data_IF_121589019451
#
_entry.id   IF_121589019451
#
_cell.length_a   1.000
_cell.length_b   1.000
_cell.length_c   1.000
_cell.angle_alpha   90.00
_cell.angle_beta   90.00
_cell.angle_gamma   90.00
#
_symmetry.space_group_name_H-M   'P 1'
#
loop_
_entity.id
_entity.type
_entity.pdbx_description
1 polymer ?
#
# COMPACT_ATOMS: atom_id res chain seq x y z
N UNK A 1 -9.39 -1.63 1.71
CA UNK A 1 -8.55 -2.82 1.82
C UNK A 1 -7.32 -2.70 2.69
N UNK A 2 -6.93 -3.48 3.30
CA UNK A 2 -5.64 -3.55 4.21
C UNK A 2 -3.95 -3.50 3.29
N UNK A 3 -2.69 -3.11 3.30
CA UNK A 3 -2.19 -2.85 1.83
C UNK A 3 -1.55 -4.14 2.34
N UNK A 4 -1.28 -4.61 3.37
CA UNK A 4 -0.56 -6.16 3.58
C UNK A 4 -1.58 -7.39 2.96
N UNK A 5 -2.81 -6.74 2.66
CA UNK A 5 -3.43 -8.14 2.01
C UNK A 5 -3.70 -7.54 0.59
N UNK A 6 -2.91 -6.98 -0.18
CA UNK A 6 -2.41 -6.97 -1.55
C UNK A 6 -2.20 -7.83 -2.52
N UNK A 7 -2.28 -7.85 -3.35
CA UNK A 7 -1.62 -8.89 -4.00
C UNK A 7 -0.55 -7.91 -5.01
N UNK A 8 0.13 -8.55 -5.93
CA UNK A 8 1.27 -8.16 -7.08
C UNK A 8 0.13 -7.34 -8.05
N UNK A 9 0.69 -6.82 -8.96
CA UNK A 9 -0.54 -5.89 -9.53
C UNK A 9 -1.35 -5.30 -9.07
N UNK A 10 -2.18 -5.67 -8.21
CA UNK A 10 -3.07 -4.71 -7.60
C UNK A 10 -3.06 -2.99 -7.52
N UNK A 11 -3.57 -2.11 -7.72
CA UNK A 11 -3.81 -0.49 -7.75
C UNK A 11 -4.79 -0.06 -6.52
N UNK A 12 -4.15 1.07 -5.90
CA UNK A 12 -5.54 1.45 -4.89
C UNK A 12 -4.65 3.34 -4.51
N UNK A 13 -5.56 3.62 -3.79
CA UNK A 13 -5.46 5.02 -3.45
C UNK A 13 -5.59 4.91 -1.66
N UNK A 14 -4.17 5.57 -1.20
CA UNK A 14 -4.62 5.38 0.44
C UNK A 14 -5.21 6.27 1.17
N UNK A 15 -5.99 5.62 1.79
CA UNK A 15 -7.08 6.36 2.37
C UNK A 15 -6.61 6.83 3.59
N UNK A 16 -6.27 6.20 4.26
CA UNK A 16 -5.39 6.37 5.70
C UNK A 16 -4.51 5.52 6.31
N UNK A 17 -3.79 6.40 7.38
CA UNK A 17 -2.79 5.61 7.65
C UNK A 17 -2.61 5.73 9.19
N UNK A 18 -2.98 4.54 9.68
CA UNK A 18 -3.26 4.57 11.37
C UNK A 18 -2.23 4.48 12.37
N UNK A 19 -1.03 5.04 12.27
CA UNK A 19 -0.43 5.06 13.43
C UNK A 19 0.26 6.69 13.65
N UNK A 20 0.97 6.35 14.70
CA UNK A 20 1.57 8.11 14.79
C UNK A 20 2.90 7.74 15.33
N UNK A 21 3.21 8.99 16.57
CA UNK A 21 4.81 8.78 16.38
C UNK A 21 5.62 8.26 15.43
N UNK A 22 6.62 8.02 15.28
CA UNK A 22 8.38 8.53 14.76
C UNK A 22 8.39 7.33 12.84
N UNK A 23 7.60 6.15 13.50
CA UNK A 23 6.94 5.39 12.42
C UNK A 23 6.27 5.80 11.81
N UNK A 24 5.02 6.52 11.98
CA UNK A 24 3.72 6.83 10.93
C UNK A 24 4.04 8.31 10.35
N UNK A 25 5.31 8.92 11.35
CA UNK A 25 6.47 10.32 10.61
C UNK A 25 7.09 9.82 9.23
N UNK A 26 8.01 8.81 9.64
CA UNK A 26 9.23 8.03 8.53
C UNK A 26 7.77 7.75 7.14
N UNK A 27 6.82 6.88 7.61
CA UNK A 27 5.89 6.53 6.48
C UNK A 27 5.35 7.61 6.09
N UNK A 28 5.29 8.48 6.53
CA UNK A 28 4.42 9.93 5.30
C UNK A 28 5.35 10.55 4.52
N UNK A 29 6.96 10.55 5.16
CA UNK A 29 7.82 11.28 4.89
C UNK A 29 8.27 10.48 3.48
N UNK A 30 8.14 8.94 3.80
CA UNK A 30 7.89 8.29 2.06
C UNK A 30 6.98 8.45 1.15
N UNK A 31 6.21 9.41 1.37
CA UNK A 31 4.86 9.70 0.26
C UNK A 31 3.77 9.01 0.42
N UNK A 32 3.91 7.98 1.82
CA UNK A 32 2.95 7.28 2.08
C UNK A 32 1.54 7.87 2.63
N UNK A 33 0.59 9.03 1.97
CA UNK A 33 -0.66 9.69 2.76
C UNK A 33 -1.35 9.16 2.06
N UNK A 34 -2.54 9.95 2.58
CA UNK A 34 -4.01 9.80 2.39
C UNK A 34 -3.85 10.14 0.94
N UNK A 35 -4.86 10.07 -0.74
CA UNK A 35 -4.65 10.22 -1.77
C UNK A 35 -3.55 9.68 -2.79
N UNK A 36 -2.61 9.47 -2.16
CA UNK A 36 -1.69 8.96 -3.48
C UNK A 36 -1.99 7.45 -3.62
N UNK A 37 -1.93 7.18 -5.16
CA UNK A 37 -2.01 5.94 -5.78
C UNK A 37 -0.67 5.06 -5.05
N UNK A 38 -0.67 3.88 -4.90
CA UNK A 38 0.05 2.75 -5.12
C UNK A 38 -0.27 1.90 -5.70
N UNK A 39 1.06 1.06 -6.51
CA UNK A 39 0.81 -0.15 -7.09
C UNK A 39 1.85 -1.05 -6.30
N UNK A 40 1.44 -2.54 -5.77
CA UNK A 40 2.11 -3.57 -5.57
C UNK A 40 3.06 -4.11 -6.45
N UNK A 41 3.95 -4.24 -6.56
CA UNK A 41 5.09 -4.81 -7.52
C UNK A 41 5.21 -5.77 -7.39
N UNK A 42 5.55 -6.74 -5.77
CA UNK A 42 6.18 -7.79 -5.85
C UNK A 42 6.25 -8.41 -4.17
N UNK A 43 6.05 -9.15 -3.77
CA UNK A 43 6.25 -9.71 -2.59
C UNK A 43 7.36 -10.49 -2.03
N UNK A 44 7.90 -10.88 -1.16
CA UNK A 44 9.15 -11.50 -1.43
C UNK A 44 8.80 -13.07 -1.01
N UNK A 45 9.55 -14.05 -1.21
CA UNK A 45 8.64 -15.41 -0.92
C UNK A 45 7.65 -15.58 0.13
N UNK A 46 7.73 -14.76 1.34
CA UNK A 46 6.70 -15.14 2.69
C UNK A 46 5.91 -14.25 2.40
N UNK A 47 6.04 -13.18 1.56
CA UNK A 47 4.72 -12.34 1.57
C UNK A 47 5.05 -11.15 2.35
N UNK A 48 6.81 -11.08 2.80
CA UNK A 48 6.99 -10.02 3.78
C UNK A 48 8.15 -9.72 3.12
N UNK A 49 9.14 -8.83 2.57
CA UNK A 49 8.29 -7.17 2.79
C UNK A 49 7.07 -7.18 1.50
N UNK A 50 6.72 -6.35 1.64
CA UNK A 50 6.09 -5.97 0.30
C UNK A 50 6.31 -5.18 -0.66
N UNK A 51 6.50 -4.87 -1.50
CA UNK A 51 7.43 -4.06 -2.82
C UNK A 51 6.23 -3.21 -3.19
N UNK A 52 6.50 -1.46 -3.25
CA UNK A 52 5.29 -1.11 -3.58
C UNK A 52 6.04 -0.10 -4.69
N UNK A 53 5.08 0.62 -6.08
CA UNK A 53 5.14 1.19 -6.80
C UNK A 53 4.76 2.61 -6.05
N UNK A 54 5.42 3.91 -6.18
CA UNK A 54 4.60 5.03 -5.67
C UNK A 54 5.62 6.30 -5.98
N UNK A 55 4.96 7.16 -6.91
CA UNK A 55 5.57 8.08 -7.46
C UNK A 55 6.51 8.05 -8.29
N UNK A 56 6.73 6.95 -9.04
CA UNK A 56 7.58 6.82 -9.77
C UNK A 56 8.75 6.05 -9.45
N UNK A 57 8.69 6.00 -7.87
CA UNK A 57 9.54 5.20 -7.10
C UNK A 57 8.97 3.46 -6.28
N UNK A 58 10.31 2.98 -6.02
CA UNK A 58 10.00 1.58 -5.59
C UNK A 58 10.11 1.59 -4.00
N UNK A 59 9.43 1.28 -3.72
CA UNK A 59 9.35 1.15 -1.77
C UNK A 59 9.34 0.03 -1.55
N UNK A 60 10.15 -0.04 -0.20
CA UNK A 60 9.96 -1.49 0.13
C UNK A 60 9.35 -1.91 1.51
N UNK A 61 7.85 -2.01 2.02
CA UNK A 61 8.08 -2.50 3.39
C UNK A 61 7.63 -3.42 4.21
N UNK A 62 7.85 -3.55 5.38
CA UNK A 62 7.32 -4.92 6.22
C UNK A 62 6.13 -4.90 6.25
N UNK A 63 5.29 -6.05 5.96
CA UNK A 63 3.83 -6.45 6.30
C UNK A 63 3.40 -5.67 8.02
N UNK A 64 4.36 -5.86 8.95
CA UNK A 64 4.05 -4.91 10.20
C UNK A 64 3.76 -3.34 9.82
N UNK A 65 4.30 -2.95 8.84
CA UNK A 65 4.22 -1.88 8.35
C UNK A 65 3.34 -1.39 7.72
N UNK A 66 3.05 -2.21 6.87
CA UNK A 66 1.63 -2.43 6.18
C UNK A 66 0.45 -2.37 6.85
N UNK A 67 0.65 -2.92 7.96
CA UNK A 67 -1.26 -3.04 8.52
C UNK A 67 -1.27 -2.01 8.92
N UNK A 68 -0.88 -0.93 9.01
CA UNK A 68 -1.53 0.74 9.32
C UNK A 68 -1.74 1.27 8.18
N UNK A 69 -1.76 0.80 7.08
CA UNK A 69 -2.06 1.56 5.79
C UNK A 69 -3.61 0.81 5.63
N UNK A 70 -4.49 1.64 5.28
CA UNK A 70 -5.85 1.12 4.50
C UNK A 70 -5.66 1.74 3.04
N UNK A 71 -6.01 1.11 1.98
CA UNK A 71 -6.18 1.95 0.74
C UNK A 71 -7.12 1.27 -0.01
N UNK A 72 -7.99 2.45 -0.60
CA UNK A 72 -9.33 2.09 -1.44
C UNK A 72 -8.99 1.31 -2.82
N UNK A 73 -8.85 0.16 -3.49
CA UNK A 73 -8.44 -0.50 -4.46
C UNK A 73 -9.62 0.14 -5.37
N UNK A 74 -9.68 0.05 -6.68
CA UNK A 74 -10.56 0.08 -7.92
C UNK A 74 -11.43 -0.48 -8.28
N UNK A 75 -12.82 -0.53 -7.28
CA UNK A 75 -14.05 -1.79 -7.85
C UNK A 75 -14.05 -2.31 -9.13
N UNK A 76 -14.31 -1.41 -10.19
CA UNK A 76 -14.21 -1.58 -11.20
C UNK A 76 -12.98 -2.58 -11.99
N UNK A 77 -12.50 -2.77 -11.37
CA UNK A 77 -11.74 -3.63 -11.84
C UNK A 77 -11.97 -5.00 -12.02
N UNK A 78 -13.08 -4.82 -12.21
CA UNK A 78 -13.68 -5.76 -11.95
C UNK A 78 -14.87 -6.30 -12.07
N UNK A 79 -15.02 -6.18 -11.95
CA UNK A 79 -15.85 -5.95 -12.37
C UNK A 79 -17.05 -5.76 -12.85
N UNK A 80 -17.38 -5.70 -12.83
CA UNK A 80 -18.11 -5.86 -13.48
C UNK A 80 -19.39 -6.27 -13.10
N UNK A 81 -19.23 -6.61 -13.27
CA UNK A 81 -20.03 -6.81 -12.99
C UNK A 81 -20.58 -7.51 -12.97
N UNK A 82 -20.26 -7.02 -12.77
CA UNK A 82 -20.61 -7.47 -13.02
C UNK A 82 -21.38 -7.91 -13.26
#
# INVERSE_FOLDING_TARGET
MNLRKMHTGQSGIIASVKIGGSLGLRIREMGLVPGTEITVTGRAPLYDPVKLRINGQTLTLRNSEADYIEVETEPAQGKPDD
#
